data_IF_525957479950
#
_entry.id   IF_525957479950
#
_cell.length_a   1.000
_cell.length_b   1.000
_cell.length_c   1.000
_cell.angle_alpha   90.00
_cell.angle_beta   90.00
_cell.angle_gamma   90.00
#
_symmetry.space_group_name_H-M   'P 1'
#
loop_
_entity.id
_entity.type
_entity.pdbx_description
1 polymer ?
#
# COMPACT_ATOMS: atom_id res chain seq x y z
N UNK A 1 -23.29 -12.99 27.49
CA UNK A 1 -21.64 -13.41 28.00
C UNK A 1 -20.60 -12.87 27.57
N UNK A 2 -20.38 -12.23 28.34
CA UNK A 2 -18.60 -12.01 27.93
C UNK A 2 -18.26 -12.60 27.93
N UNK A 3 -17.29 -13.06 27.05
CA UNK A 3 -16.18 -14.01 26.69
C UNK A 3 -15.06 -14.15 27.68
N UNK A 4 -14.64 -15.15 28.20
CA UNK A 4 -13.21 -14.46 28.82
C UNK A 4 -12.32 -15.90 28.85
N UNK A 5 -11.60 -15.45 28.87
CA UNK A 5 -9.67 -16.21 29.24
C UNK A 5 -9.04 -16.46 30.10
N UNK A 6 -8.79 -17.81 30.81
CA UNK A 6 -7.82 -18.15 32.16
C UNK A 6 -6.39 -17.99 31.57
N UNK A 7 -5.65 -17.32 32.35
CA UNK A 7 -4.20 -17.81 32.61
C UNK A 7 -3.71 -17.93 34.04
N UNK A 8 -2.95 -19.24 34.05
CA UNK A 8 -3.01 -19.76 35.55
C UNK A 8 -1.29 -19.56 35.85
N UNK A 9 -0.39 -19.01 36.24
CA UNK A 9 0.59 -18.77 36.63
C UNK A 9 0.65 -18.31 38.35
N UNK A 10 1.92 -19.15 38.61
CA UNK A 10 2.40 -19.55 40.14
C UNK A 10 1.27 -19.55 40.75
N UNK A 11 0.56 -20.44 40.58
CA UNK A 11 -0.58 -21.21 41.43
C UNK A 11 -1.75 -20.33 41.41
N UNK A 12 -1.90 -18.98 40.57
CA UNK A 12 -2.84 -18.02 40.88
C UNK A 12 -3.55 -18.12 39.49
N UNK A 13 -5.09 -18.41 39.59
CA UNK A 13 -5.61 -17.85 38.42
C UNK A 13 -6.04 -16.02 37.47
N UNK A 14 -5.99 -15.76 36.57
CA UNK A 14 -6.10 -14.57 36.41
C UNK A 14 -7.24 -14.60 35.08
N UNK A 15 -8.23 -13.68 34.76
CA UNK A 15 -9.08 -13.38 33.96
C UNK A 15 -8.99 -12.58 32.98
N UNK A 16 -8.96 -12.68 31.68
CA UNK A 16 -8.67 -11.82 30.49
C UNK A 16 -9.92 -11.60 29.54
N UNK A 17 -10.33 -10.54 29.23
CA UNK A 17 -11.51 -10.18 27.82
C UNK A 17 -11.14 -10.87 27.09
N UNK A 18 -12.08 -11.92 26.38
CA UNK A 18 -11.69 -11.78 24.85
C UNK A 18 -12.57 -11.07 23.89
N UNK A 19 -11.65 -10.27 23.10
CA UNK A 19 -12.42 -9.43 22.09
C UNK A 19 -12.96 -10.61 20.79
N UNK A 20 -14.05 -10.54 20.21
CA UNK A 20 -14.12 -11.07 19.30
C UNK A 20 -14.91 -10.72 17.70
N UNK A 21 -14.16 -10.70 16.54
CA UNK A 21 -14.36 -10.02 15.84
C UNK A 21 -15.88 -10.28 14.92
N UNK A 22 -16.16 -9.69 13.79
CA UNK A 22 -17.04 -9.85 13.25
C UNK A 22 -17.49 -10.78 12.58
N UNK A 23 -16.01 -11.50 12.05
CA UNK A 23 -16.00 -12.77 11.16
C UNK A 23 -15.53 -14.05 12.70
N UNK A 24 -16.18 -13.64 13.73
CA UNK A 24 -15.43 -14.45 15.02
C UNK A 24 -14.03 -14.89 15.45
N UNK A 25 -13.38 -14.57 15.05
CA UNK A 25 -12.10 -14.33 15.37
C UNK A 25 -12.15 -13.49 16.46
N UNK A 26 -10.96 -14.79 17.86
CA UNK A 26 -11.30 -14.61 19.09
C UNK A 26 -9.74 -13.76 19.48
N UNK A 27 -9.64 -12.93 20.26
CA UNK A 27 -8.60 -12.51 20.49
C UNK A 27 -8.58 -12.26 22.21
N UNK A 28 -7.46 -12.25 23.16
CA UNK A 28 -7.19 -12.19 24.39
C UNK A 28 -6.55 -10.91 24.26
N UNK A 29 -7.67 -9.95 25.53
CA UNK A 29 -7.14 -8.84 25.37
C UNK A 29 -6.48 -8.87 26.42
N UNK A 30 -4.72 -8.60 26.37
CA UNK A 30 -3.65 -8.87 27.34
C UNK A 30 -3.30 -7.57 27.97
N UNK A 31 -3.81 -6.09 27.74
CA UNK A 31 -3.72 -4.60 28.23
C UNK A 31 -3.05 -4.53 29.55
N UNK A 32 -3.75 -5.60 30.59
CA UNK A 32 -3.23 -5.41 31.93
C UNK A 32 -2.19 -6.72 32.19
N UNK A 33 -1.70 -7.26 31.16
CA UNK A 33 -1.47 -8.96 31.55
C UNK A 33 -0.19 -8.20 32.36
N UNK A 34 0.85 -7.23 32.28
CA UNK A 34 2.19 -7.03 32.75
C UNK A 34 1.30 -6.59 34.27
N UNK A 35 0.74 -5.54 34.70
CA UNK A 35 0.40 -4.56 35.88
C UNK A 35 -0.38 -5.81 36.99
N UNK A 36 -0.79 -6.91 36.15
CA UNK A 36 -1.66 -8.00 36.94
C UNK A 36 -1.19 -9.25 37.16
N UNK A 37 -0.25 -9.76 36.28
CA UNK A 37 0.59 -11.33 36.78
C UNK A 37 1.95 -10.74 36.35
N UNK A 38 2.42 -9.48 35.98
CA UNK A 38 3.59 -9.47 35.77
C UNK A 38 4.77 -9.88 34.70
N UNK A 39 3.34 -10.69 33.97
CA UNK A 39 3.99 -11.12 32.20
C UNK A 39 3.89 -10.29 30.95
N UNK A 40 4.67 -11.08 30.35
CA UNK A 40 4.66 -10.07 28.79
C UNK A 40 4.19 -11.12 27.68
N UNK A 41 3.81 -11.01 26.49
CA UNK A 41 3.76 -11.64 25.70
C UNK A 41 5.27 -11.61 24.74
N UNK A 42 5.88 -12.77 24.06
CA UNK A 42 6.97 -12.99 23.16
C UNK A 42 6.29 -13.46 21.72
N UNK A 43 6.43 -12.73 20.99
CA UNK A 43 5.79 -12.97 19.48
C UNK A 43 6.25 -12.58 18.19
N UNK A 44 7.81 -13.19 18.53
CA UNK A 44 8.46 -12.42 16.99
C UNK A 44 8.23 -12.49 15.62
N UNK A 45 7.58 -11.07 15.31
CA UNK A 45 7.09 -11.10 13.98
C UNK A 45 5.60 -10.47 13.94
N UNK A 46 4.80 -10.66 15.13
CA UNK A 46 3.87 -10.63 15.31
C UNK A 46 2.52 -11.57 15.07
N UNK A 47 3.04 -12.75 14.63
CA UNK A 47 2.30 -13.84 14.03
C UNK A 47 0.97 -14.35 14.72
N UNK A 48 0.73 -13.91 16.12
CA UNK A 48 -0.11 -14.44 16.96
C UNK A 48 -0.75 -12.97 18.17
N UNK A 49 -0.11 -11.78 17.44
CA UNK A 49 -0.68 -10.83 17.76
C UNK A 49 -1.44 -10.31 16.87
N UNK A 50 -2.90 -9.43 17.41
CA UNK A 50 -3.55 -8.75 17.20
C UNK A 50 -3.13 -7.47 17.75
N UNK A 51 -3.17 -6.39 16.97
CA UNK A 51 -2.38 -5.31 17.24
C UNK A 51 -3.46 -3.90 17.91
N UNK A 52 -4.21 -4.37 16.52
CA UNK A 52 -5.22 -3.40 16.35
C UNK A 52 -6.95 -4.20 15.43
N UNK A 53 -8.10 -3.72 15.87
CA UNK A 53 -9.27 -3.44 15.14
C UNK A 53 -9.49 -2.93 14.14
N UNK A 54 -10.04 -3.71 13.06
CA UNK A 54 -9.79 -2.93 11.68
C UNK A 54 -10.85 -3.07 11.07
N UNK A 55 -11.84 -2.29 10.44
CA UNK A 55 -12.92 -2.75 9.44
C UNK A 55 -12.83 -2.72 7.71
N UNK A 56 -11.36 -2.37 7.67
CA UNK A 56 -11.11 -1.73 6.44
C UNK A 56 -10.99 -3.87 5.40
N UNK A 57 -10.36 -4.51 6.06
CA UNK A 57 -9.94 -5.63 4.78
C UNK A 57 -9.93 -6.81 5.65
N UNK A 58 -10.92 -8.10 5.25
CA UNK A 58 -11.02 -8.99 5.57
C UNK A 58 -10.62 -10.08 4.70
N UNK A 59 -9.85 -10.99 5.11
CA UNK A 59 -8.81 -11.69 4.79
C UNK A 59 -8.92 -13.43 5.66
N UNK A 60 -9.21 -14.33 4.65
CA UNK A 60 -9.82 -15.73 4.65
C UNK A 60 -8.09 -16.24 3.73
N UNK A 61 -7.14 -16.78 4.45
CA UNK A 61 -6.26 -17.79 3.80
C UNK A 61 -6.68 -19.06 3.35
N UNK A 62 -7.28 -19.51 4.05
CA UNK A 62 -7.45 -21.27 3.99
C UNK A 62 -8.69 -21.19 2.80
N UNK A 63 -9.44 -20.24 2.91
CA UNK A 63 -10.68 -20.21 1.53
C UNK A 63 -10.51 -19.44 0.45
N UNK A 64 -9.26 -18.53 0.74
CA UNK A 64 -8.37 -17.77 -0.60
C UNK A 64 -9.71 -16.13 -0.56
N UNK A 65 -10.34 -15.84 0.27
CA UNK A 65 -11.02 -14.79 0.03
C UNK A 65 -10.19 -13.67 0.64
N UNK A 66 -10.45 -12.26 -0.13
CA UNK A 66 -10.61 -11.39 0.21
C UNK A 66 -11.21 -9.76 0.36
N UNK A 67 -11.88 -9.52 0.74
CA UNK A 67 -12.41 -8.03 1.12
C UNK A 67 -12.64 -6.65 1.62
N UNK A 68 -12.52 -5.79 1.02
CA UNK A 68 -12.62 -4.23 1.02
C UNK A 68 -13.82 -3.73 1.30
N UNK A 69 -13.84 -3.42 2.99
CA UNK A 69 -15.10 -3.02 3.51
C UNK A 69 -16.21 -4.09 3.40
N UNK A 70 -16.08 -4.65 3.52
CA UNK A 70 -17.39 -5.77 2.84
C UNK A 70 -17.56 -6.47 1.63
N UNK A 71 -17.30 -5.76 0.34
CA UNK A 71 -17.01 -5.98 -1.11
C UNK A 71 -16.00 -6.88 -1.67
N UNK A 72 -16.09 -7.88 -1.94
CA UNK A 72 -15.11 -8.82 -2.74
C UNK A 72 -14.31 -7.74 -3.38
N UNK A 73 -12.84 -8.44 -3.59
CA UNK A 73 -11.91 -7.57 -4.63
C UNK A 73 -12.23 -8.28 -6.06
N UNK A 74 -12.78 -9.16 -6.03
CA UNK A 74 -13.55 -9.51 -7.48
C UNK A 74 -14.42 -8.41 -7.86
N UNK A 75 -15.41 -8.44 -7.23
CA UNK A 75 -16.63 -7.50 -7.74
C UNK A 75 -16.29 -6.28 -7.87
N UNK A 76 -15.01 -5.56 -6.70
CA UNK A 76 -14.37 -3.95 -7.13
C UNK A 76 -13.42 -4.03 -8.32
N UNK A 77 -12.60 -5.42 -8.75
CA UNK A 77 -12.16 -4.83 -9.58
C UNK A 77 -12.89 -4.80 -11.35
N UNK A 78 -14.16 -5.51 -10.75
CA UNK A 78 -15.03 -5.39 -12.78
C UNK A 78 -15.61 -4.42 -12.52
N UNK A 79 -16.63 -3.54 -11.53
CA UNK A 79 -17.32 -2.96 -12.09
C UNK A 79 -16.88 -1.55 -11.16
N UNK A 80 -15.53 -1.21 -10.69
CA UNK A 80 -14.93 0.14 -9.87
C UNK A 80 -13.66 0.44 -10.82
N UNK A 81 -13.86 1.76 -10.28
CA UNK A 81 -12.31 2.73 -10.84
C UNK A 81 -11.52 2.25 -9.37
N UNK A 82 -10.24 2.57 -9.27
CA UNK A 82 -8.90 2.54 -8.53
C UNK A 82 -9.87 3.62 -7.66
N UNK A 83 -9.88 4.88 -7.74
CA UNK A 83 -10.40 6.03 -6.81
C UNK A 83 -12.32 5.79 -6.53
N UNK A 84 -12.78 4.84 -6.72
CA UNK A 84 -13.97 4.78 -5.92
C UNK A 84 -13.40 3.72 -4.65
N UNK A 85 -12.46 2.98 -5.30
CA UNK A 85 -12.49 2.03 -4.42
C UNK A 85 -10.92 2.74 -3.17
N UNK A 86 -10.40 3.54 -3.68
CA UNK A 86 -9.94 4.12 -2.64
C UNK A 86 -10.72 5.08 -1.41
N UNK A 87 -11.77 5.72 -2.17
CA UNK A 87 -12.75 6.33 -1.18
C UNK A 87 -13.65 5.39 -0.66
N UNK A 88 -14.24 4.46 -0.76
CA UNK A 88 -14.55 2.96 0.22
C UNK A 88 -13.28 2.83 1.05
N UNK A 89 -12.04 2.44 0.76
CA UNK A 89 -11.07 2.32 2.11
C UNK A 89 -10.85 3.51 3.09
N UNK A 90 -11.03 4.51 2.53
CA UNK A 90 -10.67 5.51 3.69
C UNK A 90 -11.94 6.05 4.56
N UNK A 91 -13.10 6.01 3.75
CA UNK A 91 -14.51 6.49 4.62
C UNK A 91 -15.07 5.98 4.48
N UNK A 92 -15.25 4.30 4.33
CA UNK A 92 -16.22 3.34 4.69
C UNK A 92 -17.24 2.60 3.95
N UNK A 93 -17.57 3.58 2.80
CA UNK A 93 -18.74 3.35 1.80
C UNK A 93 -18.18 3.86 0.53
N UNK A 94 -18.51 2.87 -0.41
CA UNK A 94 -18.57 3.59 -1.68
C UNK A 94 -19.22 4.93 -2.13
N UNK A 95 -18.57 5.73 -2.91
CA UNK A 95 -19.58 7.32 -2.94
C UNK A 95 -20.54 7.00 -3.69
N UNK A 96 -21.07 8.68 -3.50
CA UNK A 96 -22.00 9.19 -4.55
C UNK A 96 -21.12 9.27 -5.46
N UNK A 97 -22.36 9.79 -6.86
CA UNK A 97 -21.57 10.50 -8.02
C UNK A 97 -21.22 11.69 -7.49
N UNK A 98 -21.67 12.90 -6.61
CA UNK A 98 -20.99 14.15 -6.58
C UNK A 98 -20.29 14.24 -5.24
N UNK A 99 -20.10 13.10 -4.39
CA UNK A 99 -18.72 12.87 -3.55
C UNK A 99 -17.97 12.11 -4.08
N UNK A 100 -17.76 11.63 -5.55
CA UNK A 100 -16.94 11.04 -6.21
C UNK A 100 -16.56 11.87 -7.03
N UNK A 101 -16.83 13.30 -7.61
CA UNK A 101 -16.96 14.30 -8.59
C UNK A 101 -16.24 14.87 -7.47
N UNK A 102 -16.38 15.39 -6.51
CA UNK A 102 -15.79 16.23 -5.70
C UNK A 102 -14.00 15.59 -5.41
N UNK A 103 -14.40 14.60 -4.95
CA UNK A 103 -12.97 13.74 -4.65
C UNK A 103 -11.74 13.97 -5.79
N UNK A 104 -12.30 13.44 -6.67
CA UNK A 104 -11.77 13.85 -8.25
C UNK A 104 -11.29 14.97 -8.70
N UNK A 105 -11.77 16.26 -7.90
CA UNK A 105 -11.21 17.40 -8.30
C UNK A 105 -10.47 17.49 -7.48
N UNK A 106 -10.81 17.42 -5.89
CA UNK A 106 -9.44 17.62 -5.07
C UNK A 106 -8.06 17.35 -5.22
N UNK A 107 -8.30 16.02 -5.60
CA UNK A 107 -7.32 15.74 -6.34
C UNK A 107 -6.79 16.25 -7.81
N UNK A 108 -7.23 16.80 -8.20
CA UNK A 108 -6.83 17.24 -9.87
C UNK A 108 -5.89 18.42 -9.67
N UNK A 109 -6.63 19.41 -8.38
CA UNK A 109 -6.19 20.91 -7.90
C UNK A 109 -5.11 20.80 -7.44
N UNK A 110 -4.20 19.37 -6.69
CA UNK A 110 -3.52 19.36 -6.19
C UNK A 110 -1.65 18.28 -6.94
N UNK A 111 -2.16 18.55 -8.22
CA UNK A 111 -1.51 17.49 -9.32
C UNK A 111 -0.04 18.43 -9.58
N UNK A 112 -0.38 19.73 -8.99
CA UNK A 112 1.00 20.48 -9.60
C UNK A 112 2.28 20.18 -8.27
N UNK A 113 3.47 19.84 -8.70
CA UNK A 113 4.58 19.55 -8.02
C UNK A 113 5.85 20.70 -8.41
N UNK A 114 5.94 21.13 -6.76
CA UNK A 114 6.75 22.44 -6.66
C UNK A 114 8.06 22.05 -7.43
N UNK A 115 8.85 23.29 -8.08
CA UNK A 115 9.91 23.35 -8.36
C UNK A 115 10.97 22.75 -8.03
N UNK A 116 11.12 23.12 -6.89
CA UNK A 116 12.16 22.83 -5.63
C UNK A 116 11.99 21.32 -5.70
N UNK A 117 11.10 20.46 -5.55
CA UNK A 117 10.92 19.32 -5.36
C UNK A 117 11.28 18.91 -6.27
N UNK A 118 11.02 18.83 -7.89
CA UNK A 118 12.10 18.52 -8.86
C UNK A 118 13.25 19.06 -9.18
N UNK A 119 13.57 20.06 -8.65
CA UNK A 119 15.27 19.94 -8.75
C UNK A 119 15.73 18.56 -7.67
N UNK A 120 15.28 18.90 -6.34
CA UNK A 120 15.83 17.23 -5.55
C UNK A 120 15.64 15.94 -6.16
N UNK A 121 14.22 15.11 -7.24
CA UNK A 121 14.08 14.76 -7.72
C UNK A 121 15.09 14.70 -8.81
N UNK A 122 15.80 15.64 -9.51
CA UNK A 122 16.88 15.59 -10.62
C UNK A 122 17.94 15.37 -10.33
N UNK A 123 18.21 15.70 -8.52
CA UNK A 123 19.56 14.82 -8.37
C UNK A 123 20.30 13.64 -7.88
N UNK A 124 18.98 12.93 -8.13
CA UNK A 124 19.00 11.55 -8.28
C UNK A 124 19.58 10.87 -9.05
N UNK A 125 20.69 10.02 -9.14
CA UNK A 125 21.05 9.33 -10.48
C UNK A 125 20.28 8.65 -11.34
N UNK A 126 20.21 8.03 -11.96
CA UNK A 126 19.68 7.54 -12.87
C UNK A 126 19.30 5.59 -12.36
N UNK A 127 20.52 5.70 -12.07
CA UNK A 127 20.21 4.34 -11.41
C UNK A 127 19.43 3.98 -10.10
N UNK A 128 19.35 5.02 -9.69
CA UNK A 128 18.70 4.89 -8.21
C UNK A 128 16.87 4.32 -8.14
N UNK A 129 17.57 2.91 -7.39
CA UNK A 129 16.15 2.30 -7.06
C UNK A 129 14.82 2.69 -6.91
N UNK A 130 13.74 2.98 -7.70
CA UNK A 130 12.30 3.59 -7.80
C UNK A 130 12.21 3.86 -6.14
N UNK A 131 11.99 2.66 -5.72
CA UNK A 131 11.31 3.17 -4.05
C UNK A 131 11.87 3.57 -3.03
N UNK A 132 13.23 3.67 -3.52
CA UNK A 132 14.14 4.87 -2.37
C UNK A 132 13.60 5.99 -3.35
N UNK A 133 13.70 6.80 -4.25
CA UNK A 133 12.91 7.89 -4.65
C UNK A 133 11.81 8.19 -4.35
N UNK A 134 11.22 7.11 -4.62
CA UNK A 134 9.55 7.35 -3.81
C UNK A 134 9.66 7.93 -2.56
N UNK A 135 10.17 6.71 -1.51
CA UNK A 135 10.10 7.11 -0.08
C UNK A 135 10.94 8.54 -0.30
N UNK A 136 11.86 9.27 -0.25
CA UNK A 136 12.71 10.20 -0.52
C UNK A 136 11.90 11.27 -0.49
N UNK A 137 10.92 11.20 -1.73
CA UNK A 137 9.94 12.35 -2.54
C UNK A 137 9.21 13.00 -1.59
N UNK A 138 8.40 11.29 -0.95
CA UNK A 138 7.54 11.41 -0.11
C UNK A 138 7.85 11.94 1.11
N UNK A 139 9.09 12.05 1.93
CA UNK A 139 9.16 12.18 3.01
C UNK A 139 9.86 14.06 2.69
N UNK A 140 10.44 14.06 1.54
CA UNK A 140 10.88 15.99 1.23
C UNK A 140 9.53 16.71 0.82
N UNK A 141 7.91 15.91 0.65
CA UNK A 141 6.98 16.70 0.66
C UNK A 141 6.47 16.78 2.15
N UNK A 142 7.26 16.99 3.61
CA UNK A 142 7.15 17.41 4.63
C UNK A 142 7.49 18.71 4.65
N UNK A 143 8.29 19.22 4.13
CA UNK A 143 9.32 20.89 3.74
C UNK A 143 8.38 21.31 2.90
N UNK A 144 7.59 21.08 2.28
CA UNK A 144 7.02 22.01 1.31
C UNK A 144 5.51 21.88 1.91
N UNK A 145 4.83 21.40 2.58
CA UNK A 145 3.69 21.28 3.34
C UNK A 145 3.81 21.31 4.99
N UNK A 146 4.45 22.27 5.44
CA UNK A 146 4.89 22.13 6.75
C UNK A 146 3.54 22.66 7.89
N UNK A 147 2.58 23.07 7.00
CA UNK A 147 1.43 23.51 8.13
C UNK A 147 0.53 21.99 8.32
N UNK A 148 0.63 20.97 7.30
CA UNK A 148 -0.20 19.62 7.42
C UNK A 148 0.75 18.95 8.46
N UNK A 149 1.48 18.80 8.78
CA UNK A 149 2.47 17.79 9.66
C UNK A 149 2.62 17.68 11.04
N UNK A 150 1.77 18.80 11.82
CA UNK A 150 1.81 18.66 13.12
C UNK A 150 0.78 19.38 13.93
N UNK A 151 0.22 19.06 15.05
CA UNK A 151 -1.29 19.28 15.64
C UNK A 151 -0.55 20.68 16.43
N UNK A 152 1.37 20.90 17.29
CA UNK A 152 1.61 22.27 17.47
C UNK A 152 1.87 22.83 16.38
N UNK A 153 0.98 23.43 15.35
CA UNK A 153 1.11 24.77 14.66
C UNK A 153 0.25 25.74 15.30
N UNK A 154 1.27 26.97 15.75
CA UNK A 154 0.90 27.75 16.79
C UNK A 154 -0.07 28.68 15.34
N UNK A 155 -0.16 28.33 14.47
CA UNK A 155 -0.10 29.56 12.90
C UNK A 155 -1.35 28.82 12.30
N UNK A 156 -2.67 27.74 12.72
CA UNK A 156 -3.09 27.06 12.15
C UNK A 156 -4.32 28.20 12.16
N UNK A 157 -5.10 28.59 10.70
CA UNK A 157 -6.16 29.80 10.71
C UNK A 157 -7.44 28.61 11.36
N UNK A 158 -8.20 29.95 12.05
CA UNK A 158 -9.24 29.38 12.85
C UNK A 158 -10.30 28.64 11.99
N UNK A 159 -10.44 27.49 12.34
CA UNK A 159 -11.43 26.69 12.06
C UNK A 159 -11.16 26.00 11.15
N UNK A 160 -9.90 25.30 10.99
CA UNK A 160 -9.00 24.23 9.79
C UNK A 160 -9.02 22.81 11.21
N UNK A 161 -10.02 22.20 11.05
CA UNK A 161 -9.70 20.71 11.89
C UNK A 161 -8.21 19.61 11.40
N UNK A 162 -8.15 18.79 12.80
CA UNK A 162 -7.00 17.71 11.87
C UNK A 162 -7.67 16.66 10.97
N UNK A 163 -8.94 16.65 10.68
CA UNK A 163 -9.17 15.61 9.85
C UNK A 163 -9.44 16.51 8.46
N UNK A 164 -9.56 18.04 8.46
CA UNK A 164 -9.32 18.66 7.27
C UNK A 164 -8.05 18.38 6.57
N UNK A 165 -7.02 18.70 7.48
CA UNK A 165 -5.55 18.54 7.55
C UNK A 165 -5.38 17.08 6.73
N UNK A 166 -5.95 16.12 7.62
CA UNK A 166 -5.45 14.54 7.31
C UNK A 166 -5.72 14.38 5.66
N UNK A 167 -6.82 14.82 5.66
CA UNK A 167 -7.62 14.83 4.06
C UNK A 167 -7.14 15.78 3.31
N UNK A 168 -6.44 16.80 3.27
CA UNK A 168 -5.83 17.61 2.38
C UNK A 168 -4.24 16.94 2.40
N UNK A 169 -3.52 16.47 3.10
CA UNK A 169 -2.46 15.18 3.07
C UNK A 169 -2.54 14.04 2.36
N UNK A 170 -3.83 13.14 2.64
CA UNK A 170 -4.03 11.92 1.67
C UNK A 170 -4.84 12.33 0.09
N UNK A 171 -5.06 13.92 -0.16
CA UNK A 171 -5.25 14.44 -1.69
C UNK A 171 -4.31 14.43 -2.18
N UNK A 172 -2.96 14.98 -1.33
CA UNK A 172 -1.66 15.06 -2.26
C UNK A 172 -1.08 14.22 -2.43
N UNK A 173 -0.93 13.18 -1.86
CA UNK A 173 -0.45 12.45 -1.81
C UNK A 173 -0.83 11.39 -2.40
N UNK A 174 -2.19 11.28 -3.15
CA UNK A 174 -2.84 10.75 -4.23
C UNK A 174 -2.81 11.71 -5.71
N UNK A 175 -2.61 12.71 -5.38
CA UNK A 175 -2.14 13.87 -6.39
C UNK A 175 -0.74 13.58 -6.81
N UNK A 176 0.17 13.32 -6.43
CA UNK A 176 1.59 13.47 -6.57
C UNK A 176 2.05 12.39 -6.55
N UNK A 177 1.61 11.15 -6.32
CA UNK A 177 1.98 9.58 -6.13
C UNK A 177 2.62 9.65 -7.77
N UNK A 178 1.15 9.35 -8.34
CA UNK A 178 1.24 8.98 -9.87
C UNK A 178 2.43 10.13 -10.64
N UNK A 179 2.74 11.12 -10.41
CA UNK A 179 3.53 11.86 -11.05
C UNK A 179 5.27 11.65 -10.80
N UNK A 180 5.70 11.30 -9.22
CA UNK A 180 6.84 11.18 -8.94
C UNK A 180 7.04 9.52 -9.40
N UNK A 181 6.00 8.99 -9.81
CA UNK A 181 6.15 7.38 -10.12
C UNK A 181 6.57 7.81 -11.89
N UNK A 182 5.61 8.43 -12.37
CA UNK A 182 6.23 8.80 -13.91
C UNK A 182 7.61 9.17 -13.71
N UNK A 183 7.72 9.91 -13.36
CA UNK A 183 8.85 10.48 -13.40
C UNK A 183 9.93 10.09 -13.09
N UNK A 184 9.74 8.97 -12.30
CA UNK A 184 10.88 7.93 -12.08
C UNK A 184 11.38 7.11 -12.75
N UNK A 185 10.12 6.34 -13.94
CA UNK A 185 10.42 5.63 -14.62
C UNK A 185 10.92 6.32 -15.75
N UNK A 186 10.44 7.65 -16.24
CA UNK A 186 10.85 7.83 -17.38
C UNK A 186 12.35 8.73 -17.08
N UNK A 187 12.81 8.74 -16.24
CA UNK A 187 14.11 9.52 -15.76
C UNK A 187 14.93 7.59 -16.33
N UNK A 188 14.78 6.96 -15.54
CA UNK A 188 15.14 5.52 -15.94
C UNK A 188 15.50 5.26 -17.30
N UNK A 189 14.23 5.46 -18.33
CA UNK A 189 14.53 5.17 -19.53
C UNK A 189 15.10 6.39 -20.10
N UNK A 190 15.67 8.03 -19.83
CA UNK A 190 16.10 8.71 -19.97
C UNK A 190 15.24 9.65 -20.98
N UNK A 191 13.69 9.75 -20.88
CA UNK A 191 12.59 10.31 -21.77
C UNK A 191 12.64 11.62 -20.67
N UNK A 192 11.72 12.55 -21.13
CA UNK A 192 11.07 14.18 -21.19
C UNK A 192 10.25 13.60 -19.85
N UNK A 193 10.38 14.46 -18.89
CA UNK A 193 8.94 14.38 -18.13
C UNK A 193 8.01 14.81 -18.61
N UNK A 194 6.39 13.92 -18.01
CA UNK A 194 5.42 14.70 -18.05
C UNK A 194 4.75 15.04 -16.95
N UNK A 195 3.61 15.78 -17.11
CA UNK A 195 2.92 16.42 -16.46
C UNK A 195 1.56 16.21 -16.47
N UNK A 196 0.59 16.04 -15.04
CA UNK A 196 -0.54 15.42 -15.51
C UNK A 196 -1.30 15.97 -16.45
N UNK A 197 -2.64 15.71 -17.51
CA UNK A 197 -3.24 16.13 -18.27
C UNK A 197 -4.92 16.25 -17.38
N UNK A 198 -5.15 17.23 -16.85
CA UNK A 198 -6.72 17.13 -15.81
C UNK A 198 -7.66 16.90 -16.49
N UNK A 199 -7.78 16.04 -18.10
CA UNK A 199 -9.09 16.08 -19.06
C UNK A 199 -9.04 14.73 -18.70
N UNK A 200 -7.83 13.92 -18.47
CA UNK A 200 -8.16 12.05 -18.63
C UNK A 200 -8.67 11.78 -16.63
N UNK A 201 -9.49 10.50 -16.30
CA UNK A 201 -9.38 10.25 -15.49
C UNK A 201 -8.15 10.02 -14.75
N UNK A 202 -8.21 9.50 -13.50
CA UNK A 202 -7.07 9.23 -12.61
C UNK A 202 -5.81 8.30 -13.13
N UNK A 203 -6.92 6.93 -13.36
CA UNK A 203 -5.68 5.92 -14.22
C UNK A 203 -5.25 6.12 -15.49
N UNK A 204 -5.43 6.61 -16.58
CA UNK A 204 -5.96 7.21 -17.89
C UNK A 204 -4.45 8.16 -17.84
N UNK A 205 -4.34 8.96 -17.17
CA UNK A 205 -3.63 9.88 -16.07
C UNK A 205 -2.84 9.55 -15.97
N UNK A 206 -2.24 8.73 -15.16
CA UNK A 206 -1.10 7.78 -14.80
C UNK A 206 -0.55 7.13 -16.27
N UNK A 207 -0.89 6.39 -16.72
CA UNK A 207 -0.68 5.53 -18.39
C UNK A 207 -0.13 7.04 -19.55
N UNK A 208 -1.18 8.34 -19.22
CA UNK A 208 -1.03 9.24 -20.28
C UNK A 208 1.28 9.85 -19.92
N UNK A 209 1.25 10.07 -18.35
CA UNK A 209 2.51 10.61 -17.47
C UNK A 209 3.23 9.54 -17.98
N UNK A 210 3.15 8.26 -18.10
CA UNK A 210 4.51 7.37 -18.26
C UNK A 210 4.97 6.89 -19.68
N UNK A 211 3.48 7.07 -20.67
CA UNK A 211 3.92 6.46 -21.74
C UNK A 211 3.57 7.75 -23.41
N UNK A 212 3.18 8.64 -23.00
CA UNK A 212 3.25 9.60 -23.63
C UNK A 212 4.61 10.42 -24.09
N UNK A 213 4.60 10.48 -25.53
CA UNK A 213 5.55 11.11 -25.76
C UNK A 213 5.44 12.08 -26.56
N UNK A 214 6.48 13.53 -26.61
CA UNK A 214 6.88 14.94 -26.50
C UNK A 214 6.30 15.23 -28.27
N UNK A 215 7.12 14.30 -28.75
CA UNK A 215 6.75 14.31 -30.18
C UNK A 215 6.13 13.19 -31.53
N UNK A 216 4.82 13.14 -30.23
CA UNK A 216 3.87 12.32 -31.05
C UNK A 216 2.79 12.64 -30.67
N UNK A 217 1.29 12.38 -30.73
CA UNK A 217 -0.19 12.38 -30.47
C UNK A 217 0.35 11.01 -29.39
N UNK A 218 -0.32 11.43 -27.96
CA UNK A 218 -0.75 10.59 -27.56
C UNK A 218 -2.46 9.16 -27.81
N UNK A 219 -1.74 8.53 -28.00
CA UNK A 219 -2.88 7.22 -28.09
C UNK A 219 -3.58 6.47 -27.36
N UNK A 220 -4.35 7.10 -26.10
CA UNK A 220 -4.94 6.01 -25.07
C UNK A 220 -4.79 4.88 -25.43
N UNK A 221 -4.34 3.60 -24.65
CA UNK A 221 -4.57 2.34 -24.96
C UNK A 221 -5.04 1.73 -23.57
N UNK A 222 -6.31 1.32 -23.94
CA UNK A 222 -7.57 1.07 -22.46
C UNK A 222 -7.01 -0.70 -22.25
N UNK A 223 -6.69 -1.63 -22.84
CA UNK A 223 -6.17 -2.46 -22.09
C UNK A 223 -5.09 -2.26 -21.13
N UNK A 224 -4.40 -1.43 -21.32
CA UNK A 224 -3.20 -0.46 -20.58
C UNK A 224 -3.93 0.05 -19.03
N UNK A 225 -4.68 1.00 -19.81
CA UNK A 225 -5.40 1.65 -18.23
C UNK A 225 -6.46 0.66 -17.47
N UNK A 226 -6.95 -0.20 -17.79
CA UNK A 226 -7.68 -1.04 -17.21
C UNK A 226 -6.86 -2.07 -16.34
N UNK A 227 -5.96 -2.31 -17.14
CA UNK A 227 -4.71 -3.41 -16.13
C UNK A 227 -4.04 -2.34 -15.14
N UNK A 228 -4.11 -1.09 -15.35
CA UNK A 228 -3.51 0.10 -14.42
C UNK A 228 -4.01 -0.21 -13.00
N UNK A 229 -5.70 0.02 -13.61
CA UNK A 229 -7.02 0.44 -12.84
C UNK A 229 -7.07 -1.37 -11.53
N UNK A 230 -7.10 -2.29 -12.61
CA UNK A 230 -6.98 -3.22 -11.91
C UNK A 230 -5.90 -3.80 -10.85
N UNK A 231 -4.63 -3.52 -11.01
CA UNK A 231 -3.31 -3.69 -10.30
C UNK A 231 -3.44 -2.50 -8.97
N UNK A 232 -3.71 -1.53 -9.40
CA UNK A 232 -4.01 -0.36 -8.38
C UNK A 232 -4.86 -0.68 -7.21
N UNK A 233 -6.08 -1.64 -7.78
CA UNK A 233 -7.35 -2.04 -6.85
C UNK A 233 -6.97 -3.31 -6.00
N UNK A 234 -5.99 -4.15 -6.80
CA UNK A 234 -5.53 -5.19 -5.98
C UNK A 234 -4.51 -5.04 -5.04
N UNK A 235 -3.35 -3.59 -5.10
CA UNK A 235 -2.99 -3.42 -4.49
C UNK A 235 -3.15 -2.80 -3.44
N UNK A 236 -4.38 -2.30 -3.36
CA UNK A 236 -4.94 -1.13 -2.43
C UNK A 236 -4.66 -1.36 -0.96
N UNK A 237 -4.88 -2.56 -0.41
CA UNK A 237 -5.04 -3.38 0.91
C UNK A 237 -4.64 -4.42 0.80
N UNK A 238 -3.89 -5.14 1.81
CA UNK A 238 -3.50 -6.50 1.91
C UNK A 238 -3.89 -6.87 3.89
N UNK A 239 -4.51 -6.58 4.49
CA UNK A 239 -4.51 -6.36 6.11
C UNK A 239 -3.51 -5.47 7.14
N UNK A 240 -3.03 -6.16 7.83
CA UNK A 240 -1.76 -5.52 8.66
C UNK A 240 -0.78 -6.36 8.05
N UNK A 241 -0.18 -5.92 6.78
CA UNK A 241 0.92 -5.87 6.14
C UNK A 241 2.38 -5.44 6.89
N UNK A 242 3.56 -5.59 7.05
CA UNK A 242 4.62 -4.89 7.15
C UNK A 242 4.83 -3.26 7.13
N UNK A 243 4.13 -3.03 5.98
CA UNK A 243 4.19 -1.84 5.28
C UNK A 243 3.31 -0.69 6.61
N UNK A 244 1.69 -1.52 6.25
CA UNK A 244 0.60 -1.04 7.23
C UNK A 244 1.10 -0.87 8.61
N UNK A 245 1.69 -1.83 9.12
CA UNK A 245 1.96 -1.84 10.30
C UNK A 245 2.90 -0.64 10.40
N UNK A 246 4.06 -0.64 9.81
CA UNK A 246 4.93 0.86 10.00
C UNK A 246 4.33 1.88 9.95
N UNK A 247 3.64 2.25 8.88
CA UNK A 247 2.25 3.34 8.83
C UNK A 247 1.75 3.68 10.32
N UNK A 248 1.40 2.91 11.22
CA UNK A 248 0.63 2.77 12.19
C UNK A 248 1.46 3.52 13.08
N UNK A 249 2.45 2.39 13.08
CA UNK A 249 3.86 2.67 14.57
C UNK A 249 4.75 4.17 14.43
N UNK A 250 4.66 4.84 13.08
CA UNK A 250 5.37 6.16 12.51
C UNK A 250 4.15 6.81 13.09
N UNK A 251 3.01 6.68 12.79
CA UNK A 251 1.55 7.45 12.73
C UNK A 251 1.56 7.82 14.37
N UNK A 252 1.54 6.82 14.97
CA UNK A 252 1.58 6.92 16.29
C UNK A 252 2.04 7.82 17.67
N UNK A 253 2.95 8.21 16.87
CA UNK A 253 3.99 9.40 17.24
C UNK A 253 3.67 10.56 16.68
N UNK A 254 2.49 11.14 15.80
CA UNK A 254 2.11 12.22 15.24
C UNK A 254 3.24 12.63 14.33
N UNK A 255 4.18 12.09 13.87
CA UNK A 255 5.28 12.57 12.84
C UNK A 255 4.20 13.20 12.01
N UNK A 256 3.06 12.68 11.58
CA UNK A 256 2.56 13.09 10.23
C UNK A 256 2.29 12.01 9.17
N UNK A 257 1.23 12.58 7.98
CA UNK A 257 0.99 11.25 6.91
C UNK A 257 2.24 11.08 6.39
N UNK A 258 2.55 12.36 5.58
CA UNK A 258 3.98 12.24 4.49
C UNK A 258 5.04 11.19 5.35
N UNK A 259 5.38 11.52 6.13
CA UNK A 259 6.69 11.00 7.25
C UNK A 259 6.02 8.94 7.49
N UNK A 260 4.63 9.17 7.87
CA UNK A 260 4.52 7.62 7.93
C UNK A 260 4.30 6.97 6.74
N UNK A 261 4.31 7.35 5.74
CA UNK A 261 3.63 6.62 4.70
C UNK A 261 4.98 6.67 3.63
N UNK A 262 6.08 7.91 3.98
CA UNK A 262 7.70 7.65 3.68
C UNK A 262 8.23 5.95 4.69
N UNK A 263 7.73 6.19 5.68
CA UNK A 263 8.47 4.97 6.21
C UNK A 263 7.53 3.49 5.67
N UNK A 264 6.13 3.43 5.27
CA UNK A 264 5.63 2.63 4.76
C UNK A 264 6.53 2.47 3.41
N UNK A 265 6.64 3.22 3.08
CA UNK A 265 6.89 2.43 1.23
C UNK A 265 8.49 2.14 1.75
N UNK A 266 9.28 2.72 2.64
CA UNK A 266 10.64 1.86 3.09
C UNK A 266 10.44 0.50 3.48
N UNK A 267 9.66 0.17 4.13
CA UNK A 267 9.14 -1.45 4.21
C UNK A 267 8.10 -2.34 3.26
N UNK A 268 8.03 -1.91 2.66
CA UNK A 268 7.50 -2.18 1.18
C UNK A 268 8.69 -2.53 0.23
N UNK A 269 9.87 -1.52 0.11
CA UNK A 269 11.20 -2.01 -0.73
C UNK A 269 11.64 -3.70 0.15
N UNK A 270 11.46 -3.86 1.00
CA UNK A 270 12.28 -4.72 1.75
C UNK A 270 11.91 -5.86 1.08
N UNK A 271 12.82 -7.22 0.95
CA UNK A 271 12.76 -8.18 0.27
C UNK A 271 12.00 -8.91 0.48
N UNK A 272 11.27 -9.60 1.85
CA UNK A 272 10.41 -10.01 2.51
C UNK A 272 9.05 -10.06 2.29
N UNK A 273 8.89 -8.15 1.64
CA UNK A 273 7.72 -8.32 1.11
C UNK A 273 7.41 -7.45 -0.05
N UNK A 274 7.36 -6.19 -0.12
CA UNK A 274 6.92 -5.94 -2.14
C UNK A 274 8.21 -5.98 -3.02
N UNK A 275 9.36 -5.80 -3.14
CA UNK A 275 10.49 -6.71 -3.13
C UNK A 275 11.03 -8.20 -3.90
N UNK A 276 9.70 -8.58 -3.15
CA UNK A 276 9.49 -10.48 -3.64
C UNK A 276 8.72 -10.01 -5.25
N UNK A 277 7.97 -9.08 -5.95
CA UNK A 277 7.37 -8.85 -6.82
C UNK A 277 9.06 -9.11 -7.75
N UNK A 278 9.76 -7.80 -7.42
CA UNK A 278 10.63 -7.44 -8.33
C UNK A 278 11.60 -9.00 -8.27
N UNK A 279 11.67 -9.36 -7.33
CA UNK A 279 12.51 -10.89 -7.73
C UNK A 279 11.43 -11.44 -8.65
N UNK A 280 10.45 -11.77 -9.03
CA UNK A 280 9.81 -12.73 -9.97
C UNK A 280 10.34 -12.06 -11.34
N UNK A 281 10.23 -10.71 -11.31
CA UNK A 281 10.61 -10.00 -13.01
C UNK A 281 12.11 -10.26 -12.67
N UNK A 282 13.21 -10.16 -12.38
CA UNK A 282 14.36 -10.83 -12.34
C UNK A 282 14.69 -12.17 -12.49
N UNK A 283 13.59 -13.52 -11.70
CA UNK A 283 13.95 -14.46 -12.29
C UNK A 283 13.55 -15.17 -13.76
N UNK A 284 12.43 -14.20 -13.95
CA UNK A 284 11.82 -13.97 -15.64
C UNK A 284 12.77 -13.36 -16.43
N UNK A 285 13.37 -12.36 -16.20
CA UNK A 285 14.33 -11.96 -17.01
C UNK A 285 15.88 -12.97 -17.35
N UNK A 286 15.55 -13.60 -16.24
CA UNK A 286 16.60 -14.81 -16.28
C UNK A 286 16.55 -15.78 -16.74
N UNK A 287 15.70 -16.25 -17.08
CA UNK A 287 14.89 -16.95 -18.00
C UNK A 287 14.57 -16.73 -19.13
N UNK A 288 14.16 -15.73 -19.52
CA UNK A 288 14.14 -15.17 -20.93
C UNK A 288 15.70 -15.21 -21.61
N UNK A 289 16.69 -14.50 -20.86
CA UNK A 289 17.99 -14.28 -21.35
C UNK A 289 18.79 -15.48 -21.40
N UNK A 290 18.43 -16.86 -20.81
CA UNK A 290 19.03 -17.76 -20.89
C UNK A 290 18.23 -18.87 -21.85
N UNK A 291 17.77 -18.25 -22.79
CA UNK A 291 17.00 -19.14 -24.25
C UNK A 291 15.40 -19.83 -23.55
N UNK A 292 14.83 -18.96 -22.75
CA UNK A 292 13.76 -19.18 -22.56
C UNK A 292 13.91 -21.12 -21.86
N UNK A 293 14.55 -21.50 -21.51
CA UNK A 293 14.69 -23.22 -20.92
C UNK A 293 13.96 -22.90 -20.16
N UNK A 294 12.69 -23.21 -19.68
CA UNK A 294 11.90 -23.35 -18.55
C UNK A 294 12.36 -24.50 -18.07
N UNK A 295 12.43 -25.95 -18.73
CA UNK A 295 12.35 -27.15 -18.10
C UNK A 295 14.20 -27.23 -17.12
N UNK A 296 14.90 -26.23 -17.60
CA UNK A 296 16.25 -26.32 -16.97
C UNK A 296 15.62 -25.45 -15.11
N UNK A 297 15.14 -24.66 -15.10
CA UNK A 297 15.03 -23.60 -13.96
C UNK A 297 13.77 -24.37 -13.25
N UNK A 298 12.66 -25.14 -14.04
CA UNK A 298 11.89 -26.51 -12.98
C UNK A 298 12.62 -27.21 -12.44
N UNK A 299 13.95 -27.86 -13.10
CA UNK A 299 14.59 -28.70 -12.48
C UNK A 299 15.58 -28.16 -11.31
N UNK A 300 16.32 -27.09 -11.29
CA UNK A 300 16.53 -26.57 -10.83
C UNK A 300 16.12 -25.91 -9.26
N UNK A 301 14.53 -25.94 -9.61
CA UNK A 301 13.88 -25.69 -8.75
C UNK A 301 13.48 -26.64 -7.92
N UNK A 302 13.29 -28.04 -8.49
CA UNK A 302 13.14 -29.60 -7.55
C UNK A 302 14.40 -29.71 -6.87
N UNK A 303 15.19 -29.51 -7.19
CA UNK A 303 16.54 -30.11 -6.49
C UNK A 303 17.04 -28.85 -5.42
N UNK A 304 16.88 -30.30 -3.98
CA UNK A 304 17.25 -29.11 -2.76
C UNK A 304 18.23 -28.51 -2.84
N UNK A 305 19.60 -29.36 -3.38
CA UNK A 305 20.89 -28.95 -3.29
C UNK A 305 21.25 -27.69 -3.96
N UNK A 306 20.25 -27.30 -5.22
CA UNK A 306 20.80 -25.88 -6.12
C UNK A 306 20.07 -24.98 -5.35
N UNK A 307 20.73 -23.68 -5.04
CA UNK A 307 20.19 -22.45 -4.44
C UNK A 307 19.22 -21.90 -5.49
N UNK A 308 18.96 -22.32 -6.15
CA UNK A 308 17.81 -21.30 -7.34
C UNK A 308 16.35 -21.56 -6.63
N UNK A 309 15.52 -20.67 -6.57
CA UNK A 309 13.76 -20.91 -6.05
C UNK A 309 13.06 -20.40 -7.21
N UNK A 310 12.15 -20.62 -7.42
CA UNK A 310 10.82 -20.30 -8.34
C UNK A 310 10.53 -19.04 -7.09
N UNK A 311 10.44 -17.67 -7.88
CA UNK A 311 9.80 -16.73 -7.07
C UNK A 311 8.18 -16.79 -7.24
N UNK A 312 7.70 -15.73 -7.01
CA UNK A 312 5.97 -15.88 -6.80
C UNK A 312 5.26 -17.17 -6.40
N UNK A 313 6.09 -18.05 -6.16
CA UNK A 313 5.55 -19.01 -5.32
C UNK A 313 5.52 -19.48 -4.09
N UNK A 314 4.56 -19.82 -3.70
CA UNK A 314 4.05 -19.99 -2.45
C UNK A 314 3.93 -18.47 -1.53
N UNK A 315 3.08 -18.54 -0.27
CA UNK A 315 2.48 -16.89 -0.48
C UNK A 315 2.39 -17.37 1.62
N UNK A 316 2.23 -16.56 2.38
CA UNK A 316 2.31 -16.79 3.67
C UNK A 316 1.44 -16.86 4.66
N UNK A 317 0.26 -16.51 3.68
CA UNK A 317 -1.42 -16.35 4.44
C UNK A 317 -2.13 -17.26 3.33
N UNK A 318 -2.22 -17.15 1.96
CA UNK A 318 -3.16 -18.12 1.53
C UNK A 318 -2.51 -19.83 1.24
N UNK A 319 -2.97 -20.50 1.60
CA UNK A 319 -2.82 -22.00 1.72
C UNK A 319 -3.11 -22.67 0.22
N UNK A 320 -4.47 -22.20 -0.62
CA UNK A 320 -4.43 -22.70 -1.29
C UNK A 320 -4.55 -21.57 -2.58
N UNK A 321 -4.81 -20.53 -2.99
CA UNK A 321 -4.90 -19.96 -4.01
C UNK A 321 -4.99 -18.15 -3.44
N UNK A 322 -4.36 -17.35 -4.22
CA UNK A 322 -4.27 -15.82 -3.71
C UNK A 322 -5.73 -15.09 -4.95
N UNK A 323 -6.62 -14.89 -4.31
CA UNK A 323 -7.90 -14.43 -5.10
C UNK A 323 -7.53 -13.20 -5.97
N UNK A 324 -6.59 -12.66 -6.00
CA UNK A 324 -5.82 -11.15 -6.73
C UNK A 324 -5.40 -12.22 -8.36
N UNK A 325 -4.62 -13.72 -7.98
CA UNK A 325 -3.98 -13.86 -9.08
C UNK A 325 -4.80 -14.95 -10.00
N UNK A 326 -6.23 -15.25 -9.73
CA UNK A 326 -7.16 -14.93 -10.88
C UNK A 326 -7.83 -13.78 -11.61
N UNK A 327 -7.72 -12.99 -11.08
CA UNK A 327 -7.85 -11.80 -11.45
C UNK A 327 -6.87 -10.98 -12.37
N UNK A 328 -5.46 -11.09 -12.37
CA UNK A 328 -3.91 -10.85 -12.97
C UNK A 328 -4.48 -11.72 -14.10
N UNK A 329 -4.57 -12.93 -14.12
CA UNK A 329 -4.44 -14.44 -15.12
C UNK A 329 -5.48 -13.94 -16.45
#
# INVERSE_FOLDING_TARGET
MDKSAKIEFKGKSYTFPVITGSENEEAIDIKNLRSEVGLITYDPGYKNTGHCISDITYLDGENGILRYRGYSVEELCEKKSFLEVTYLLIFGDLPSKSELDKFQNDIREETLVDEDLKQIFKSFPKSAHPMGVLSSLTSALIAFNPQNETKISMTDKEGVTEDDKMYLSTVRLLAKFPIMSSWTLRKIKGLPLNYSNNNLSYTENIAYMMFAKPNQEYVQNDVIVNALNTLLILHADHEQNCSTSTVRIVGSSYAGLYASISAGISALWGRLHGGANQAVIEMLELIKNDNSDIDKYLNKAKDKSDPFRLMGFGHRVYKNFDPRAKIIK
#
